data_IF_235726993981
#
_entry.id   IF_235726993981
#
_cell.length_a   1.000
_cell.length_b   1.000
_cell.length_c   1.000
_cell.angle_alpha   90.00
_cell.angle_beta   90.00
_cell.angle_gamma   90.00
#
_symmetry.space_group_name_H-M   'P 1'
#
loop_
_entity.id
_entity.type
_entity.pdbx_description
1 polymer ?
#
# COMPACT_ATOMS: atom_id res chain seq x y z
N UNK A 1 -28.80 11.04 43.18
CA UNK A 1 -28.50 11.84 42.07
C UNK A 1 -26.93 12.57 41.79
N UNK A 2 -26.71 13.49 43.25
CA UNK A 2 -25.10 13.74 43.11
C UNK A 2 -24.33 13.15 43.05
N UNK A 3 -24.16 11.54 43.12
CA UNK A 3 -23.03 10.56 42.63
C UNK A 3 -22.98 9.88 40.93
N UNK A 4 -24.43 10.11 40.57
CA UNK A 4 -24.54 9.87 39.49
C UNK A 4 -23.94 10.83 38.60
N UNK A 5 -24.34 12.45 38.82
CA UNK A 5 -23.82 13.23 38.33
C UNK A 5 -22.31 13.65 37.89
N UNK A 6 -21.65 12.60 39.32
CA UNK A 6 -20.36 12.83 39.39
C UNK A 6 -19.34 11.81 38.98
N UNK A 7 -20.12 10.79 39.03
CA UNK A 7 -19.60 9.74 37.79
C UNK A 7 -19.52 10.05 36.31
N UNK A 8 -20.39 10.56 35.72
CA UNK A 8 -20.81 10.88 34.70
C UNK A 8 -19.89 12.21 34.42
N UNK A 9 -19.77 13.08 34.73
CA UNK A 9 -18.65 14.15 34.72
C UNK A 9 -17.03 13.35 34.99
N UNK A 10 -17.19 12.48 35.61
CA UNK A 10 -15.37 12.08 35.41
C UNK A 10 -15.18 11.27 34.28
N UNK A 11 -16.27 10.30 33.25
CA UNK A 11 -16.23 10.27 32.34
C UNK A 11 -16.32 11.15 31.33
N UNK A 12 -17.02 11.98 31.21
CA UNK A 12 -16.79 12.83 30.10
C UNK A 12 -15.67 13.87 30.34
N UNK A 13 -15.20 13.73 31.25
CA UNK A 13 -13.52 14.75 31.15
C UNK A 13 -12.70 13.74 31.01
N UNK A 14 -12.91 11.96 31.55
CA UNK A 14 -11.85 11.39 30.74
C UNK A 14 -12.13 11.16 29.42
N UNK A 15 -13.20 10.77 28.36
CA UNK A 15 -13.34 10.82 27.36
C UNK A 15 -12.67 11.85 26.20
N UNK A 16 -12.87 13.09 27.09
CA UNK A 16 -11.89 14.61 26.32
C UNK A 16 -10.79 14.28 26.36
N UNK A 17 -10.06 14.15 27.91
CA UNK A 17 -8.91 13.97 27.57
C UNK A 17 -8.16 13.01 27.11
N UNK A 18 -8.53 11.84 26.75
CA UNK A 18 -8.47 10.42 25.72
C UNK A 18 -8.23 10.94 24.10
N UNK A 19 -9.49 11.96 23.72
CA UNK A 19 -9.58 12.16 22.52
C UNK A 19 -9.11 13.33 22.30
N UNK A 20 -7.93 14.02 23.01
CA UNK A 20 -6.93 15.06 23.38
C UNK A 20 -5.68 14.70 22.99
N UNK A 21 -5.46 13.75 23.40
CA UNK A 21 -4.76 12.45 23.57
C UNK A 21 -3.97 12.34 22.12
N UNK A 22 -5.15 11.25 21.85
CA UNK A 22 -5.12 10.91 20.94
C UNK A 22 -5.03 11.79 19.63
N UNK A 23 -5.25 12.99 19.50
CA UNK A 23 -5.17 14.04 18.81
C UNK A 23 -4.01 14.63 18.23
N UNK A 24 -3.39 14.70 19.78
CA UNK A 24 -1.67 15.21 19.40
C UNK A 24 -1.10 14.40 19.66
N UNK A 25 -1.19 12.80 19.71
CA UNK A 25 -0.32 12.36 19.84
C UNK A 25 0.82 11.79 18.69
N UNK A 26 1.52 12.19 18.62
CA UNK A 26 2.63 11.89 17.13
C UNK A 26 2.87 11.09 16.61
N UNK A 27 3.03 10.96 15.51
CA UNK A 27 2.72 10.05 14.10
C UNK A 27 4.09 10.73 12.89
N UNK A 28 4.74 9.69 12.65
CA UNK A 28 5.53 9.94 11.34
C UNK A 28 6.82 10.38 12.23
N UNK A 29 8.24 10.03 11.54
CA UNK A 29 9.14 10.19 11.79
C UNK A 29 10.41 10.63 10.68
N UNK A 30 10.99 11.91 11.13
CA UNK A 30 11.65 12.76 10.04
C UNK A 30 12.59 11.81 9.72
N UNK A 31 12.80 12.18 8.08
CA UNK A 31 13.59 11.40 7.03
C UNK A 31 14.85 11.47 7.08
N UNK A 32 15.56 10.51 7.02
CA UNK A 32 17.67 10.87 7.26
C UNK A 32 17.58 12.70 6.34
N UNK A 33 18.81 13.38 7.17
CA UNK A 33 18.84 14.29 6.44
C UNK A 33 19.77 14.41 5.44
N UNK A 34 19.91 13.43 4.82
CA UNK A 34 20.52 13.02 3.81
C UNK A 34 19.72 13.04 2.52
N UNK A 35 19.02 12.19 2.75
CA UNK A 35 17.63 11.89 1.22
C UNK A 35 17.72 13.30 0.65
N UNK A 36 17.65 14.55 1.16
CA UNK A 36 17.37 15.51 0.05
C UNK A 36 18.82 15.57 -0.67
N UNK A 37 19.83 15.34 -0.22
CA UNK A 37 20.88 15.55 -1.48
C UNK A 37 21.26 14.53 -2.16
N UNK A 38 20.47 13.20 -2.31
CA UNK A 38 20.37 11.94 -3.26
C UNK A 38 19.97 12.68 -4.55
N UNK A 39 20.78 12.68 -5.60
CA UNK A 39 20.07 11.88 -6.92
C UNK A 39 19.30 11.02 -7.24
N UNK A 40 18.16 11.24 -7.68
CA UNK A 40 17.45 9.87 -8.29
C UNK A 40 17.81 9.25 -9.62
N UNK A 41 17.57 8.56 -9.65
CA UNK A 41 17.57 7.68 -11.37
C UNK A 41 15.51 7.97 -11.44
N UNK A 42 15.28 8.67 -12.64
CA UNK A 42 14.33 8.43 -13.05
C UNK A 42 13.54 7.37 -13.63
N UNK A 43 14.01 6.60 -14.47
CA UNK A 43 13.69 5.70 -14.98
C UNK A 43 13.42 4.12 -13.65
N UNK A 44 14.26 4.28 -12.71
CA UNK A 44 14.39 3.39 -11.46
C UNK A 44 13.29 3.81 -11.21
N UNK A 45 13.21 4.85 -10.62
CA UNK A 45 11.58 5.75 -10.06
C UNK A 45 10.38 5.36 -10.91
N UNK A 46 10.58 5.10 -12.26
CA UNK A 46 9.40 4.80 -13.20
C UNK A 46 9.10 3.18 -12.88
N UNK A 47 9.86 2.44 -12.54
CA UNK A 47 10.00 1.13 -12.80
C UNK A 47 9.43 0.61 -11.74
N UNK A 48 9.75 1.38 -10.44
CA UNK A 48 9.01 0.94 -8.61
C UNK A 48 8.12 1.66 -8.73
N UNK A 49 7.56 2.97 -9.25
CA UNK A 49 5.94 3.25 -9.48
C UNK A 49 5.02 2.69 -9.97
N UNK A 50 5.52 1.62 -11.05
CA UNK A 50 4.62 0.68 -11.63
C UNK A 50 4.57 -0.67 -10.89
N UNK A 51 5.63 -1.01 -10.02
CA UNK A 51 5.93 -2.11 -9.57
C UNK A 51 4.89 -1.91 -8.40
N UNK A 52 5.17 -0.56 -7.78
CA UNK A 52 4.21 -0.58 -6.66
C UNK A 52 3.10 0.05 -6.94
N UNK A 53 2.18 -0.28 -7.86
CA UNK A 53 0.92 -0.15 -8.40
C UNK A 53 0.61 1.47 -8.50
N UNK A 54 1.32 2.58 -8.10
CA UNK A 54 1.44 3.85 -8.39
C UNK A 54 0.27 4.67 -9.48
N UNK A 55 0.90 3.64 -10.45
CA UNK A 55 0.25 4.57 -11.76
C UNK A 55 -1.30 4.06 -11.54
N UNK A 56 -1.73 2.54 -11.24
CA UNK A 56 -2.50 1.96 -11.46
C UNK A 56 -3.82 2.14 -10.29
N UNK A 57 -3.33 2.45 -9.26
CA UNK A 57 -4.41 3.52 -8.29
C UNK A 57 -4.49 5.15 -8.14
N UNK A 58 -3.35 5.19 -9.09
CA UNK A 58 -3.52 7.31 -9.17
C UNK A 58 -4.01 7.62 -10.42
N UNK A 59 -4.20 6.58 -11.44
CA UNK A 59 -5.27 6.78 -12.84
C UNK A 59 -6.30 6.54 -12.75
N UNK A 60 -7.24 7.46 -13.29
CA UNK A 60 -8.48 7.01 -13.13
C UNK A 60 -8.96 6.33 -14.30
N UNK A 61 -9.12 4.80 -14.53
CA UNK A 61 -9.47 3.96 -15.58
C UNK A 61 -10.76 4.92 -16.54
N UNK A 62 -11.44 5.69 -15.88
CA UNK A 62 -12.77 6.15 -16.57
C UNK A 62 -12.64 7.03 -17.10
N UNK A 63 -11.38 7.30 -17.09
CA UNK A 63 -10.60 9.07 -17.88
C UNK A 63 -10.45 9.85 -16.75
N UNK A 64 -8.75 10.57 -17.09
CA UNK A 64 -8.07 11.30 -16.42
C UNK A 64 -6.92 11.16 -16.95
N UNK A 65 -6.09 12.16 -16.10
CA UNK A 65 -4.69 12.45 -16.44
C UNK A 65 -3.93 11.29 -15.94
N UNK A 66 -2.77 10.76 -16.44
CA UNK A 66 -1.81 9.48 -15.65
C UNK A 66 -1.83 10.47 -14.52
N UNK A 67 -1.85 9.62 -13.39
CA UNK A 67 -1.44 9.90 -11.90
C UNK A 67 -2.40 11.46 -11.55
N UNK A 68 -3.43 11.64 -12.16
CA UNK A 68 -4.27 12.64 -11.59
C UNK A 68 -5.40 12.21 -10.11
N UNK A 69 -5.22 10.97 -9.92
CA UNK A 69 -6.24 10.26 -9.09
C UNK A 69 -7.01 10.36 -9.61
N UNK A 70 -8.13 10.45 -8.45
CA UNK A 70 -9.76 10.34 -9.28
C UNK A 70 -10.44 8.90 -9.10
N UNK A 71 -9.79 7.47 -8.67
CA UNK A 71 -10.03 6.58 -9.22
C UNK A 71 -10.83 6.54 -7.04
N UNK A 72 -11.77 5.51 -7.59
CA UNK A 72 -12.85 5.21 -6.35
C UNK A 72 -12.68 3.97 -5.82
N UNK A 73 -12.30 4.21 -4.38
CA UNK A 73 -11.83 2.58 -4.10
C UNK A 73 -13.12 2.70 -2.28
N UNK A 74 -14.14 1.49 -3.40
CA UNK A 74 -15.25 1.36 -2.59
C UNK A 74 -14.80 0.33 -1.35
N UNK A 75 -15.07 0.67 0.10
CA UNK A 75 -14.54 -0.72 0.97
C UNK A 75 -15.93 -0.65 2.12
N UNK A 76 -16.38 -1.76 2.69
CA UNK A 76 -17.19 -2.07 3.78
C UNK A 76 -17.38 -0.61 4.60
N UNK A 77 -16.26 -0.16 4.85
CA UNK A 77 -16.06 1.72 5.51
C UNK A 77 -16.30 2.90 5.19
N UNK A 78 -16.74 2.37 3.60
CA UNK A 78 -17.08 3.58 3.27
C UNK A 78 -16.05 3.57 1.81
N UNK A 79 -16.10 5.42 1.23
CA UNK A 79 -15.29 5.55 -0.55
C UNK A 79 -14.12 6.24 0.29
N UNK A 80 -13.08 5.50 -0.38
CA UNK A 80 -11.62 6.45 -0.95
C UNK A 80 -11.73 6.70 -2.12
N UNK A 81 -10.88 8.13 -2.45
CA UNK A 81 -10.56 8.48 -3.80
C UNK A 81 -8.84 8.60 -3.87
N UNK A 82 -8.70 8.16 -4.71
CA UNK A 82 -6.76 8.11 -4.90
C UNK A 82 -6.49 10.07 -5.01
N UNK A 83 -6.04 10.34 -4.41
CA UNK A 83 -5.34 11.87 -4.54
C UNK A 83 -4.71 12.27 -6.34
N UNK A 84 -4.70 13.06 -6.37
CA UNK A 84 -3.36 13.50 -7.57
C UNK A 84 -2.10 14.10 -6.90
N UNK A 85 -1.20 13.00 -7.86
CA UNK A 85 -0.18 13.11 -7.69
C UNK A 85 1.08 13.96 -8.85
N UNK A 86 -0.02 14.63 -9.48
CA UNK A 86 1.34 15.47 -10.63
C UNK A 86 2.01 16.63 -9.75
N UNK A 87 2.75 16.84 -10.72
CA UNK A 87 3.58 18.58 -10.09
C UNK A 87 2.68 19.83 -10.18
N UNK A 88 1.64 19.77 -10.64
CA UNK A 88 0.41 20.83 -9.70
C UNK A 88 0.69 21.44 -8.17
N UNK A 89 0.76 22.41 -8.22
CA UNK A 89 1.51 23.09 -6.85
C UNK A 89 0.13 23.64 -5.91
N UNK A 90 -1.09 23.46 -6.57
CA UNK A 90 -2.05 23.66 -5.62
C UNK A 90 -3.30 21.90 -5.64
N UNK A 91 -3.30 21.01 -6.26
CA UNK A 91 -3.91 20.21 -6.25
C UNK A 91 -3.00 18.80 -6.14
N UNK A 92 -1.68 18.73 -6.51
CA UNK A 92 -0.86 17.71 -6.57
C UNK A 92 0.12 17.79 -5.73
N UNK A 93 1.00 17.27 -5.62
CA UNK A 93 2.37 17.43 -4.59
C UNK A 93 3.48 18.43 -5.35
N UNK A 94 3.34 19.33 -6.13
CA UNK A 94 4.28 20.17 -6.97
C UNK A 94 4.56 21.23 -5.48
N UNK A 95 4.55 21.50 -4.77
CA UNK A 95 4.86 22.15 -2.98
C UNK A 95 5.30 21.19 -2.33
N UNK A 96 5.27 19.99 -2.51
CA UNK A 96 5.92 18.92 -1.71
C UNK A 96 7.57 19.28 -1.69
N UNK A 97 8.21 18.49 -0.46
CA UNK A 97 9.78 18.24 -0.44
C UNK A 97 9.66 16.95 -0.46
N UNK A 98 11.12 16.10 -0.87
CA UNK A 98 11.11 15.12 -0.84
C UNK A 98 11.14 14.24 0.44
N UNK A 99 11.30 14.87 1.64
CA UNK A 99 10.95 14.43 3.08
C UNK A 99 9.62 14.32 3.58
N UNK A 100 8.78 14.97 2.74
CA UNK A 100 7.51 15.21 3.10
C UNK A 100 6.96 14.03 2.09
N UNK A 101 7.09 13.63 0.43
CA UNK A 101 6.98 12.50 0.08
C UNK A 101 7.81 11.33 0.54
N UNK A 102 8.78 11.67 1.37
CA UNK A 102 8.88 9.58 1.89
C UNK A 102 8.22 9.58 3.26
N UNK A 103 7.92 10.31 3.75
CA UNK A 103 6.78 10.45 5.00
C UNK A 103 5.48 10.04 4.80
N UNK A 104 5.01 10.43 3.62
CA UNK A 104 3.75 9.67 2.71
C UNK A 104 3.63 8.67 2.25
N UNK A 105 5.12 8.35 2.11
CA UNK A 105 4.82 6.96 1.31
C UNK A 105 5.65 5.67 2.20
N UNK A 106 6.58 6.18 3.00
CA UNK A 106 6.91 4.90 4.13
C UNK A 106 6.06 4.68 5.36
N UNK A 107 5.38 6.36 5.85
CA UNK A 107 4.67 6.20 6.94
C UNK A 107 3.37 5.94 6.71
N UNK A 108 2.45 6.79 5.60
CA UNK A 108 1.21 7.16 5.21
C UNK A 108 0.85 8.20 6.46
N UNK A 109 1.69 9.14 6.04
CA UNK A 109 1.27 10.00 7.07
C UNK A 109 1.37 11.90 5.87
N UNK A 110 0.42 12.37 6.61
CA UNK A 110 0.98 13.79 5.40
C UNK A 110 1.47 14.96 5.79
N UNK A 111 1.94 15.49 4.90
CA UNK A 111 2.71 16.97 5.13
C UNK A 111 1.99 17.74 6.61
N UNK A 112 0.96 17.54 6.64
CA UNK A 112 0.47 18.45 7.48
C UNK A 112 -0.26 17.35 8.86
N UNK A 113 0.74 15.90 8.73
CA UNK A 113 1.03 14.84 10.25
C UNK A 113 -0.21 14.50 10.05
N UNK A 114 -1.68 14.38 9.54
CA UNK A 114 -2.57 13.38 9.31
C UNK A 114 -1.95 12.18 9.12
N UNK A 115 -2.90 11.32 9.23
CA UNK A 115 -3.18 9.33 9.81
C UNK A 115 -3.71 9.44 7.91
N UNK A 116 -3.03 8.86 7.32
CA UNK A 116 -3.70 8.46 5.61
C UNK A 116 -4.37 6.96 6.06
N UNK A 117 -5.40 7.10 5.26
CA UNK A 117 -6.03 5.57 5.44
C UNK A 117 -5.01 4.56 4.95
N UNK A 118 -5.62 3.03 5.52
CA UNK A 118 -4.21 2.09 4.90
C UNK A 118 -4.84 1.23 3.71
N UNK A 119 -5.36 1.65 2.93
CA UNK A 119 -6.02 1.67 1.60
C UNK A 119 -4.48 1.64 0.93
N UNK A 120 -4.46 3.09 0.93
CA UNK A 120 -2.69 3.52 0.54
C UNK A 120 -1.68 2.08 1.62
N UNK A 121 -1.01 1.55 0.41
CA UNK A 121 -0.56 0.40 1.35
C UNK A 121 0.62 0.72 1.50
N UNK A 122 0.62 2.35 2.54
CA UNK A 122 2.05 2.53 3.19
C UNK A 122 2.71 1.64 3.61
N UNK A 123 2.04 0.35 4.53
CA UNK A 123 3.10 -0.35 5.42
C UNK A 123 3.91 -1.43 4.38
N UNK A 124 3.98 -1.09 3.08
CA UNK A 124 4.57 -2.18 2.61
C UNK A 124 5.95 -1.74 1.49
N UNK A 125 5.87 0.12 1.88
CA UNK A 125 7.05 1.09 1.66
C UNK A 125 7.97 1.13 2.76
N UNK A 126 7.51 0.82 3.73
CA UNK A 126 8.25 1.24 4.52
C UNK A 126 9.43 0.75 4.87
N UNK A 127 10.10 0.01 3.66
CA UNK A 127 11.24 -0.21 3.85
C UNK A 127 12.10 -0.14 3.29
N UNK A 128 11.48 0.72 1.54
CA UNK A 128 11.97 1.56 0.92
C UNK A 128 13.38 2.42 0.85
N UNK A 129 14.03 2.39 0.48
CA UNK A 129 15.59 3.10 0.81
C UNK A 129 15.23 4.15 0.32
N UNK A 130 16.59 5.20 1.01
CA UNK A 130 16.44 6.89 0.62
C UNK A 130 16.95 6.49 -0.63
N UNK A 131 17.82 5.82 -1.68
CA UNK A 131 17.89 6.15 -2.71
C UNK A 131 16.56 5.58 -3.42
N UNK A 132 15.57 4.87 -3.33
CA UNK A 132 14.40 4.22 -3.84
C UNK A 132 13.59 5.59 -3.75
N UNK A 133 13.17 5.94 -2.60
CA UNK A 133 12.36 7.35 -2.44
C UNK A 133 13.00 8.33 -3.71
N UNK A 134 14.69 8.79 -3.16
CA UNK A 134 15.08 9.59 -4.37
C UNK A 134 14.52 8.95 -5.52
N UNK A 135 14.41 8.10 -6.06
CA UNK A 135 14.60 7.74 -7.31
C UNK A 135 12.63 7.82 -8.14
N UNK A 136 12.33 7.18 -6.62
CA UNK A 136 10.47 7.83 -7.05
C UNK A 136 10.35 9.43 -7.46
N UNK A 137 10.98 10.03 -6.56
CA UNK A 137 10.81 11.42 -6.33
C UNK A 137 11.19 12.11 -7.63
N UNK A 138 12.47 11.86 -8.26
CA UNK A 138 12.93 12.30 -9.38
C UNK A 138 11.76 11.78 -10.60
N UNK A 139 11.37 10.54 -10.29
CA UNK A 139 10.15 10.26 -11.38
C UNK A 139 8.64 10.91 -11.60
N UNK A 140 8.70 11.51 -9.89
CA UNK A 140 7.20 11.82 -10.09
C UNK A 140 7.09 13.65 -10.40
N UNK A 141 9.01 14.02 -10.16
CA UNK A 141 8.70 15.34 -10.75
C UNK A 141 8.97 15.61 -12.22
N UNK A 142 8.65 14.41 -12.85
CA UNK A 142 8.24 14.12 -14.56
C UNK A 142 6.91 14.32 -14.85
N UNK A 143 6.08 14.23 -14.27
CA UNK A 143 4.90 14.28 -14.24
C UNK A 143 4.24 15.61 -14.23
N UNK A 144 3.45 15.93 -15.73
CA UNK A 144 2.80 17.16 -16.48
C UNK A 144 2.21 17.74 -14.86
N UNK A 145 1.78 18.82 -14.70
CA UNK A 145 1.04 19.31 -14.15
C UNK A 145 -0.67 19.32 -14.39
N UNK A 146 -1.63 18.98 -13.59
CA UNK A 146 -2.70 18.84 -13.67
C UNK A 146 -3.52 19.27 -12.52
N UNK A 147 -4.49 20.16 -12.33
CA UNK A 147 -5.14 21.24 -12.26
C UNK A 147 -6.40 19.88 -12.18
N UNK A 148 -6.39 19.06 -11.20
CA UNK A 148 -7.51 18.22 -10.80
C UNK A 148 -7.73 18.03 -9.18
N UNK A 149 -8.79 18.88 -8.40
CA UNK A 149 -8.35 18.49 -7.05
C UNK A 149 -8.93 17.32 -6.78
N UNK A 150 -8.32 16.49 -5.61
CA UNK A 150 -8.30 15.56 -4.97
C UNK A 150 -9.64 15.09 -4.23
N UNK A 151 -10.41 14.45 -4.68
CA UNK A 151 -11.33 14.17 -3.73
C UNK A 151 -11.52 13.90 -2.80
N UNK A 152 -12.49 14.24 -1.19
CA UNK A 152 -12.15 13.83 0.26
C UNK A 152 -12.86 12.68 0.25
N UNK A 153 -12.65 11.40 1.46
CA UNK A 153 -12.94 10.46 1.26
C UNK A 153 -14.24 10.60 2.32
N UNK A 154 -15.38 9.53 1.77
CA UNK A 154 -16.33 9.39 1.75
C UNK A 154 -16.84 8.29 3.08
N UNK A 155 -16.13 8.10 4.46
CA UNK A 155 -16.59 7.63 5.12
C UNK A 155 -17.49 7.64 6.45
N UNK A 156 -18.06 6.05 7.00
CA UNK A 156 -18.92 6.03 7.61
C UNK A 156 -18.72 6.52 9.05
N UNK A 157 -19.31 6.85 9.95
CA UNK A 157 -18.94 6.96 11.03
C UNK A 157 -18.75 5.30 11.65
N UNK A 158 -18.05 5.13 12.80
CA UNK A 158 -16.99 5.53 13.07
C UNK A 158 -15.58 5.95 12.25
N UNK A 159 -15.70 5.33 11.07
CA UNK A 159 -14.54 5.31 10.37
C UNK A 159 -13.59 6.80 9.63
N UNK A 160 -14.84 7.49 9.59
CA UNK A 160 -14.72 8.65 9.25
C UNK A 160 -13.64 9.94 10.67
N UNK A 161 -13.48 8.96 11.59
CA UNK A 161 -12.50 9.57 12.59
C UNK A 161 -10.81 9.74 12.42
N UNK A 162 -10.39 11.07 11.96
CA UNK A 162 -8.84 10.45 11.29
C UNK A 162 -7.91 9.99 12.88
N UNK A 163 -8.23 10.39 13.86
CA UNK A 163 -7.49 10.27 14.85
C UNK A 163 -7.58 8.51 15.82
N UNK A 164 -9.23 8.61 15.46
CA UNK A 164 -8.65 6.81 15.66
C UNK A 164 -7.98 6.06 14.89
N UNK A 165 -7.66 6.67 13.70
CA UNK A 165 -6.75 5.73 12.74
C UNK A 165 -5.16 5.52 13.53
N UNK A 166 -4.79 6.54 14.47
CA UNK A 166 -3.95 6.29 15.37
C UNK A 166 -3.43 5.47 16.06
N UNK A 167 -4.65 4.82 16.36
CA UNK A 167 -4.91 3.51 17.31
C UNK A 167 -4.61 2.65 16.93
N UNK A 168 -6.14 2.55 15.49
CA UNK A 168 -5.89 1.69 14.42
C UNK A 168 -4.66 1.15 14.07
N UNK A 169 -3.42 2.00 13.58
CA UNK A 169 -2.25 1.42 13.28
C UNK A 169 -1.09 1.38 14.33
N UNK A 170 -1.55 1.87 15.20
CA UNK A 170 -0.61 0.97 16.80
C UNK A 170 -1.46 -0.59 16.81
N UNK A 171 -2.25 -0.74 16.53
CA UNK A 171 -2.71 -2.38 16.26
C UNK A 171 -2.31 -3.03 14.83
N UNK A 172 -2.53 -2.77 13.80
CA UNK A 172 -2.49 -3.30 12.96
C UNK A 172 -1.77 -2.93 11.90
N UNK A 173 -1.19 -2.12 12.24
CA UNK A 173 0.47 -1.76 11.13
C UNK A 173 1.38 -2.38 11.61
N UNK A 174 1.94 -3.05 10.69
CA UNK A 174 3.34 -4.20 10.60
C UNK A 174 3.72 -3.73 9.62
N UNK A 175 5.57 -3.69 9.82
CA UNK A 175 6.54 -2.91 8.73
C UNK A 175 6.39 -4.74 7.79
N UNK A 176 7.01 -4.52 6.38
CA UNK A 176 6.95 -5.98 5.97
C UNK A 176 8.20 -6.60 5.97
N UNK A 177 8.46 -7.93 6.13
CA UNK A 177 9.98 -8.52 6.00
C UNK A 177 10.49 -8.84 5.20
N UNK A 178 11.01 -7.45 4.63
CA UNK A 178 11.78 -7.82 3.30
C UNK A 178 13.10 -8.10 3.40
N UNK A 179 14.42 -7.96 4.75
CA UNK A 179 14.98 -8.61 5.01
C UNK A 179 15.63 -9.44 4.64
N UNK A 180 17.01 -9.71 3.83
CA UNK A 180 17.12 -10.59 3.60
C UNK A 180 17.93 -11.71 4.34
N UNK A 181 17.71 -13.00 4.01
CA UNK A 181 17.45 -14.51 4.64
C UNK A 181 18.64 -15.02 4.00
N UNK A 182 19.75 -15.31 5.37
CA UNK A 182 21.19 -15.77 5.31
C UNK A 182 20.58 -17.68 4.96
N UNK A 183 21.17 -18.04 3.90
CA UNK A 183 21.11 -19.64 3.22
C UNK A 183 20.41 -19.32 1.53
N UNK A 184 19.46 -17.94 1.56
CA UNK A 184 18.81 -18.00 0.46
C UNK A 184 19.13 -17.27 -0.79
N UNK A 185 18.68 -17.81 -2.13
CA UNK A 185 19.68 -17.46 -2.99
C UNK A 185 19.93 -15.56 -3.52
N UNK A 186 19.94 -14.74 -3.86
CA UNK A 186 19.52 -12.98 -4.02
C UNK A 186 18.21 -13.42 -5.02
N UNK A 187 18.23 -14.13 -6.17
CA UNK A 187 16.71 -14.23 -6.71
C UNK A 187 15.47 -14.64 -5.62
N UNK A 188 15.94 -15.33 -4.68
CA UNK A 188 15.04 -15.41 -3.86
C UNK A 188 14.76 -14.01 -2.78
N UNK A 189 15.74 -13.72 -2.32
CA UNK A 189 15.76 -12.13 -1.74
C UNK A 189 15.06 -11.31 -2.19
N UNK A 190 15.28 -10.71 -3.84
CA UNK A 190 14.76 -10.03 -4.77
C UNK A 190 13.27 -10.55 -4.97
N UNK A 191 12.74 -11.36 -4.67
CA UNK A 191 11.34 -12.05 -4.69
C UNK A 191 10.58 -11.38 -3.35
N UNK A 192 11.38 -12.21 -2.80
CA UNK A 192 10.77 -11.70 -1.51
C UNK A 192 10.33 -10.22 -1.20
N UNK A 193 11.30 -9.55 -1.41
CA UNK A 193 11.56 -7.61 -1.25
C UNK A 193 10.57 -7.29 -2.08
N UNK A 194 10.38 -7.80 -3.35
CA UNK A 194 8.98 -7.93 -4.39
C UNK A 194 7.82 -7.81 -3.98
N UNK A 195 7.49 -9.35 -3.52
CA UNK A 195 6.43 -9.71 -2.99
C UNK A 195 5.93 -8.85 -1.50
N UNK A 196 6.57 -8.99 -0.55
CA UNK A 196 6.11 -8.82 0.53
C UNK A 196 6.50 -7.07 1.03
N UNK A 197 7.62 -6.48 0.07
CA UNK A 197 6.92 -4.60 -0.09
C UNK A 197 6.51 -4.46 -1.56
N UNK A 198 7.91 -4.07 -2.06
CA UNK A 198 6.78 -3.29 -3.28
C UNK A 198 5.90 -3.58 -4.21
N UNK A 199 5.61 -4.86 -4.19
CA UNK A 199 4.25 -5.35 -5.24
C UNK A 199 3.31 -5.66 -4.04
N UNK A 200 3.49 -5.57 -3.01
CA UNK A 200 2.09 -5.86 -1.85
C UNK A 200 1.53 -6.85 -1.62
N UNK A 201 1.96 -7.86 -2.52
CA UNK A 201 1.06 -8.74 -2.66
C UNK A 201 -0.16 -9.23 -1.42
N UNK A 202 0.54 -9.02 -0.09
CA UNK A 202 -0.46 -9.66 0.99
C UNK A 202 -1.39 -8.41 1.44
N UNK A 203 -1.35 -7.54 0.41
CA UNK A 203 -2.61 -6.55 0.70
C UNK A 203 -4.03 -7.21 0.43
N UNK A 204 -4.10 -8.03 -0.57
CA UNK A 204 -4.92 -8.69 -1.50
C UNK A 204 -5.25 -10.32 -0.93
N UNK A 205 -3.89 -10.76 -0.52
CA UNK A 205 -4.26 -12.13 -0.17
C UNK A 205 -4.04 -12.68 1.19
N UNK A 206 -4.01 -11.81 1.98
CA UNK A 206 -4.08 -12.01 3.63
C UNK A 206 -5.36 -11.95 4.06
N UNK A 207 -5.92 -12.77 5.24
CA UNK A 207 -6.87 -12.35 5.38
C UNK A 207 -7.39 -11.01 6.78
N UNK A 208 -8.02 -11.02 6.45
CA UNK A 208 -8.54 -9.59 7.29
C UNK A 208 -9.36 -9.50 7.82
N UNK A 209 -9.32 -9.05 9.39
CA UNK A 209 -10.32 -8.83 10.77
C UNK A 209 -11.51 -7.85 10.56
N UNK A 210 -12.56 -7.73 10.97
CA UNK A 210 -13.64 -7.26 11.32
C UNK A 210 -13.19 -5.29 10.99
N UNK A 211 -11.86 -5.45 11.65
CA UNK A 211 -11.91 -4.20 11.12
C UNK A 211 -10.85 -3.68 10.93
N UNK A 212 -10.93 -4.91 9.33
CA UNK A 212 -9.84 -4.16 8.12
C UNK A 212 -8.55 -4.77 8.32
N UNK A 213 -7.77 -4.82 9.66
CA UNK A 213 -6.69 -5.25 9.79
C UNK A 213 -6.15 -6.55 9.31
N UNK A 214 -4.87 -6.35 8.42
CA UNK A 214 -4.57 -7.96 8.01
C UNK A 214 -4.14 -8.88 9.22
N UNK A 215 -4.29 -10.41 8.96
CA UNK A 215 -4.20 -11.14 9.80
C UNK A 215 -2.40 -11.53 9.63
N UNK A 216 -1.67 -10.86 9.64
CA UNK A 216 -0.47 -11.23 9.22
C UNK A 216 0.39 -12.37 10.18
N UNK A 217 -0.10 -12.62 11.08
CA UNK A 217 0.78 -13.67 11.80
C UNK A 217 0.26 -14.83 11.95
N UNK A 218 -1.16 -15.07 11.38
CA UNK A 218 -1.72 -16.42 11.24
C UNK A 218 -2.57 -16.57 10.14
N UNK A 219 -2.72 -15.48 9.28
CA UNK A 219 -3.14 -16.23 7.96
C UNK A 219 -2.71 -15.29 6.63
N UNK A 220 -1.45 -14.66 6.72
CA UNK A 220 -0.62 -14.19 6.01
C UNK A 220 -0.53 -15.31 4.05
N UNK A 221 -1.37 -15.00 3.06
CA UNK A 221 -1.04 -15.72 2.00
C UNK A 221 -2.48 -16.43 1.98
N UNK A 222 -2.94 -16.66 2.51
CA UNK A 222 -4.24 -17.48 3.04
C UNK A 222 -5.42 -17.05 2.14
N UNK A 223 -5.67 -16.03 1.69
CA UNK A 223 -6.36 -15.59 0.76
C UNK A 223 -7.53 -14.36 1.47
N UNK A 224 -8.17 -13.94 0.38
CA UNK A 224 -9.20 -13.34 1.49
C UNK A 224 -10.48 -13.23 0.60
N UNK A 225 -11.84 -13.10 1.70
CA UNK A 225 -13.38 -12.95 1.00
C UNK A 225 -13.68 -11.52 0.72
N UNK A 226 -12.74 -11.11 1.41
CA UNK A 226 -13.49 -9.25 1.33
C UNK A 226 -12.71 -8.21 0.60
N UNK A 227 -12.77 -8.42 -0.15
CA UNK A 227 -11.50 -7.31 -1.18
C UNK A 227 -12.54 -5.70 -0.65
N UNK A 228 -11.57 -4.78 -1.48
CA UNK A 228 -12.13 -3.23 -1.92
C UNK A 228 -13.37 -3.39 -3.36
N UNK A 229 -14.35 -2.73 -3.50
CA UNK A 229 -15.26 -3.13 -4.61
C UNK A 229 -16.02 -4.81 -4.64
N UNK A 230 -15.80 -5.17 -3.81
CA UNK A 230 -15.87 -6.92 -4.04
C UNK A 230 -15.33 -7.79 -4.24
N UNK A 231 -15.70 -9.12 -3.97
CA UNK A 231 -14.80 -9.65 -5.07
C UNK A 231 -13.43 -10.79 -3.77
N UNK A 232 -12.65 -11.63 -4.49
CA UNK A 232 -12.23 -12.47 -3.49
C UNK A 232 -10.61 -12.70 -3.84
N UNK A 233 -9.57 -12.84 -3.14
CA UNK A 233 -8.86 -13.13 -3.82
C UNK A 233 -8.04 -14.54 -3.23
N UNK A 234 -7.36 -15.21 -3.76
CA UNK A 234 -6.96 -16.71 -3.56
C UNK A 234 -6.58 -16.45 -2.54
N UNK A 235 -5.88 -17.91 -1.76
CA UNK A 235 -4.66 -18.54 -1.23
C UNK A 235 -3.63 -18.20 -2.43
N UNK A 236 -2.31 -17.45 -1.74
CA UNK A 236 -0.83 -17.88 -2.79
C UNK A 236 0.49 -18.47 -1.73
N UNK A 237 -0.01 -19.04 -0.53
CA UNK A 237 0.80 -19.40 0.01
C UNK A 237 1.05 -21.09 -1.05
N UNK A 238 2.57 -21.24 -0.49
CA UNK A 238 3.37 -22.39 -1.31
C UNK A 238 2.66 -23.46 -1.33
N UNK A 239 2.11 -24.11 -0.55
CA UNK A 239 0.97 -25.06 -0.24
C UNK A 239 0.21 -25.12 -1.06
N UNK A 240 -0.66 -24.08 -1.38
CA UNK A 240 -1.92 -24.24 -2.20
C UNK A 240 -1.67 -23.77 -3.28
N UNK A 241 -0.83 -22.78 -3.83
CA UNK A 241 -0.14 -23.06 -4.90
C UNK A 241 0.41 -24.41 -5.54
N UNK A 242 1.07 -24.68 -4.97
CA UNK A 242 1.58 -26.31 -5.55
C UNK A 242 0.47 -27.09 -5.85
N UNK A 243 -0.72 -26.96 -4.42
CA UNK A 243 -1.84 -28.12 -5.45
C UNK A 243 -2.88 -27.57 -6.10
N UNK A 244 -2.82 -26.40 -6.72
CA UNK A 244 -3.72 -25.43 -7.81
C UNK A 244 -2.64 -25.90 -8.82
N UNK A 245 -1.68 -26.68 -9.03
CA UNK A 245 -0.90 -27.18 -9.98
C UNK A 245 0.17 -25.60 -10.90
N UNK A 246 0.15 -24.90 -9.69
CA UNK A 246 1.20 -23.70 -10.04
C UNK A 246 2.92 -24.60 -10.08
N UNK A 247 3.35 -23.92 -10.73
CA UNK A 247 4.91 -23.79 -10.45
C UNK A 247 5.52 -22.69 -10.92
N UNK A 248 6.70 -22.45 -10.56
CA UNK A 248 7.67 -21.12 -10.60
C UNK A 248 7.50 -20.76 -12.26
N UNK A 249 7.63 -21.48 -12.87
CA UNK A 249 7.84 -20.84 -14.51
C UNK A 249 6.09 -20.20 -14.34
N UNK A 250 5.23 -21.29 -14.71
CA UNK A 250 3.95 -20.73 -14.46
C UNK A 250 3.50 -19.55 -13.91
N UNK A 251 3.83 -19.75 -12.70
CA UNK A 251 3.63 -17.84 -11.71
C UNK A 251 4.18 -16.86 -12.64
N UNK A 252 5.79 -16.84 -13.26
CA UNK A 252 6.23 -15.49 -13.66
C UNK A 252 5.22 -15.72 -15.28
N UNK A 253 5.01 -16.59 -15.60
CA UNK A 253 4.45 -16.69 -17.11
C UNK A 253 3.05 -15.75 -16.74
N UNK A 254 2.39 -16.29 -15.62
CA UNK A 254 1.04 -15.65 -15.47
C UNK A 254 0.99 -13.95 -15.12
N UNK A 255 2.02 -14.01 -14.17
CA UNK A 255 2.68 -11.95 -13.64
C UNK A 255 3.15 -11.56 -14.84
N UNK A 256 3.49 -12.11 -15.64
CA UNK A 256 3.78 -11.30 -17.22
C UNK A 256 2.42 -11.05 -18.04
N UNK A 257 2.21 -12.31 -18.47
CA UNK A 257 0.93 -12.27 -19.21
C UNK A 257 -1.11 -12.04 -18.98
N UNK A 258 -0.89 -12.45 -17.45
CA UNK A 258 -2.20 -12.49 -16.80
C UNK A 258 -2.91 -13.78 -17.31
N UNK A 259 -2.18 -15.07 -17.89
CA UNK A 259 -2.79 -16.19 -18.20
C UNK A 259 -2.08 -16.98 -17.29
N UNK A 260 -3.09 -17.56 -17.30
CA UNK A 260 -2.92 -18.36 -15.83
C UNK A 260 -2.45 -20.32 -15.81
N UNK A 261 -2.00 -21.09 -15.61
CA UNK A 261 -1.87 -22.57 -15.93
C UNK A 261 -2.71 -23.03 -16.63
N UNK A 262 -4.29 -22.54 -16.61
CA UNK A 262 -5.67 -23.50 -17.25
C UNK A 262 -5.82 -23.07 -18.61
N UNK A 263 -4.79 -21.93 -18.75
CA UNK A 263 -5.07 -21.13 -20.26
C UNK A 263 -6.48 -19.92 -20.17
N UNK A 264 -7.24 -19.84 -18.59
CA UNK A 264 -7.79 -18.63 -18.47
C UNK A 264 -6.77 -17.24 -18.41
N UNK A 265 -7.64 -16.44 -18.35
CA UNK A 265 -6.83 -14.83 -17.67
C UNK A 265 -7.01 -15.10 -16.05
N UNK A 266 -6.51 -13.74 -15.65
CA UNK A 266 -6.67 -13.26 -14.42
C UNK A 266 -7.76 -12.57 -14.69
N UNK A 267 -8.72 -12.52 -14.22
CA UNK A 267 -10.39 -11.55 -13.90
C UNK A 267 -9.43 -10.58 -12.95
N UNK A 268 -10.91 -9.56 -12.50
CA UNK A 268 -10.68 -8.38 -11.87
C UNK A 268 -9.35 -7.60 -11.20
N UNK A 269 -9.40 -7.49 -10.07
CA UNK A 269 -8.09 -7.19 -9.50
C UNK A 269 -6.81 -7.23 -10.02
N UNK A 270 -6.65 -8.72 -9.79
CA UNK A 270 -5.98 -9.33 -10.67
C UNK A 270 -4.97 -9.24 -11.93
N UNK A 271 -6.15 -9.15 -13.01
CA UNK A 271 -5.80 -8.34 -14.22
C UNK A 271 -5.68 -6.99 -14.19
N UNK A 272 -5.87 -6.31 -13.55
CA UNK A 272 -5.11 -4.96 -13.32
C UNK A 272 -4.22 -5.04 -13.13
N UNK A 273 -3.98 -5.54 -12.19
CA UNK A 273 -2.06 -5.69 -11.31
C UNK A 273 -1.56 -6.14 -12.27
N UNK A 274 -1.65 -7.31 -13.50
CA UNK A 274 -1.31 -7.57 -14.29
C UNK A 274 -0.87 -6.28 -15.01
N UNK A 275 -1.92 -5.70 -15.76
CA UNK A 275 -2.69 -4.64 -16.84
C UNK A 275 -1.73 -3.44 -16.51
N UNK A 276 -1.19 -3.45 -15.33
CA UNK A 276 -0.71 -1.68 -15.11
C UNK A 276 0.14 -1.68 -14.23
N UNK A 277 0.80 -3.12 -13.97
CA UNK A 277 2.07 -3.47 -12.70
C UNK A 277 2.84 -4.65 -13.48
N UNK A 278 2.95 -5.72 -13.20
CA UNK A 278 3.70 -6.74 -13.51
C UNK A 278 4.21 -7.02 -14.51
N UNK A 279 3.52 -6.72 -15.27
CA UNK A 279 3.55 -7.06 -17.06
C UNK A 279 4.87 -6.32 -17.67
N UNK A 280 5.05 -5.53 -16.50
CA UNK A 280 5.92 -4.24 -16.93
C UNK A 280 7.20 -4.37 -16.31
N UNK A 281 7.33 -5.68 -15.37
CA UNK A 281 8.61 -5.73 -14.78
C UNK A 281 9.65 -6.80 -15.58
N UNK A 282 10.83 -6.56 -15.28
CA UNK A 282 12.13 -7.65 -15.91
C UNK A 282 11.57 -8.87 -15.35
N UNK A 283 12.20 -9.73 -16.56
CA UNK A 283 12.00 -11.38 -16.59
C UNK A 283 12.51 -11.56 -14.86
N UNK A 284 13.90 -10.86 -15.08
CA UNK A 284 14.28 -11.75 -13.35
C UNK A 284 13.77 -11.07 -12.23
N UNK A 285 13.03 -10.39 -12.56
CA UNK A 285 12.30 -9.88 -11.27
C UNK A 285 10.82 -10.56 -11.32
N UNK A 286 10.32 -11.29 -12.55
CA UNK A 286 9.11 -11.66 -12.01
C UNK A 286 9.65 -13.18 -11.60
N UNK A 287 10.46 -13.92 -12.63
CA UNK A 287 11.50 -15.11 -11.72
C UNK A 287 11.69 -15.01 -10.12
N UNK A 288 12.46 -14.03 -9.81
CA UNK A 288 12.34 -13.66 -8.20
C UNK A 288 10.90 -14.12 -7.26
N UNK A 289 10.28 -12.86 -7.95
CA UNK A 289 9.07 -13.01 -7.06
C UNK A 289 8.15 -14.39 -7.49
N UNK A 290 8.29 -15.50 -8.24
CA UNK A 290 8.08 -16.76 -8.49
C UNK A 290 8.80 -17.30 -7.63
N UNK A 291 10.00 -17.22 -7.42
CA UNK A 291 10.93 -18.04 -6.80
C UNK A 291 10.46 -18.04 -5.11
N UNK A 292 10.42 -17.11 -5.06
CA UNK A 292 9.90 -16.71 -3.28
C UNK A 292 8.70 -17.18 -3.13
N UNK A 293 7.55 -17.09 -3.77
CA UNK A 293 5.93 -17.96 -3.98
C UNK A 293 6.17 -19.40 -3.56
N UNK A 294 6.89 -19.65 -4.56
CA UNK A 294 7.28 -21.48 -4.74
C UNK A 294 7.98 -21.86 -3.29
N UNK A 295 8.86 -20.96 -2.84
CA UNK A 295 9.40 -21.66 -1.67
C UNK A 295 9.22 -20.21 -0.60
N UNK A 296 8.20 -20.27 0.33
CA UNK A 296 7.79 -19.25 1.39
C UNK A 296 8.25 -20.14 2.49
N UNK A 297 8.40 -19.32 3.67
CA UNK A 297 8.70 -20.31 5.04
C UNK A 297 7.44 -20.28 5.48
N UNK A 298 6.81 -21.85 5.76
CA UNK A 298 5.67 -21.63 6.26
C UNK A 298 5.68 -21.26 8.01
#
# INVERSE_FOLDING_TARGET
>A
MRRLFLGTGAIAVSAAIGFIVLTVWPIGATPSSELANLTGDVNRGAYLARASGCIACHTNPEGGAPLAGGLALDTPFGTLYSPNLTTDPGQGIGTWTVDQFAVAVRQGVSPDGEPYYPAFTYPFYADFTDQEIADLWAAFQTVPAEDVPSLAPDMAFPFNQRAALKLWRALYQFDPKTEPVAGKSDGWNRGKWLVEGATHCAACHTTRNLLGGRKVATAKFAGSDMLPGGGKAPPIDTASLVREGWDAGSLAYALKTGITPSGDAFGNAMGEVVLFGTQFLSTKDLDAMAEYLMDQPG
#
